data_IF_150070586498
#
_entry.id   IF_150070586498
#
_cell.length_a   1.000
_cell.length_b   1.000
_cell.length_c   1.000
_cell.angle_alpha   90.00
_cell.angle_beta   90.00
_cell.angle_gamma   90.00
#
_symmetry.space_group_name_H-M   'P 1'
#
loop_
_entity.id
_entity.type
_entity.pdbx_description
1 polymer ?
#
# COMPACT_ATOMS: atom_id res chain seq x y z
N UNK A 1 -47.09 21.32 9.92
CA UNK A 1 -46.38 20.95 8.08
C UNK A 1 -45.66 21.78 7.44
N UNK A 2 -44.78 21.27 7.14
CA UNK A 2 -42.89 22.14 6.81
C UNK A 2 -43.20 21.84 4.85
N UNK A 3 -42.66 22.83 4.47
CA UNK A 3 -41.96 23.10 3.29
C UNK A 3 -41.08 22.33 2.72
N UNK A 4 -40.83 21.95 1.27
CA UNK A 4 -39.48 21.10 1.17
C UNK A 4 -38.15 22.21 1.75
N UNK A 5 -38.51 23.57 1.41
CA UNK A 5 -37.42 24.86 1.76
C UNK A 5 -36.68 24.00 3.15
N UNK A 6 -38.26 24.58 4.18
CA UNK A 6 -38.00 24.08 5.62
C UNK A 6 -37.02 22.92 5.96
N UNK A 7 -37.68 21.96 5.47
CA UNK A 7 -37.25 20.36 6.12
C UNK A 7 -35.54 20.22 5.37
N UNK A 8 -35.59 20.89 4.03
CA UNK A 8 -34.01 20.38 3.60
C UNK A 8 -33.16 21.26 4.52
N UNK A 9 -33.60 22.58 5.13
CA UNK A 9 -33.00 23.32 5.73
C UNK A 9 -32.79 23.00 7.17
N UNK A 10 -33.87 22.45 7.96
CA UNK A 10 -33.84 21.73 9.44
C UNK A 10 -32.73 20.52 9.43
N UNK A 11 -32.44 19.92 8.48
CA UNK A 11 -32.11 18.24 7.70
C UNK A 11 -30.56 18.43 7.25
N UNK A 12 -30.28 19.77 7.08
CA UNK A 12 -29.01 20.50 6.03
C UNK A 12 -28.67 19.52 4.88
N UNK A 13 -29.85 19.21 3.92
CA UNK A 13 -29.69 18.29 3.05
C UNK A 13 -30.54 19.18 2.19
N UNK A 14 -29.86 19.22 0.49
CA UNK A 14 -30.25 19.59 -0.87
C UNK A 14 -31.55 19.34 -0.68
N UNK A 15 -32.57 20.23 -1.18
CA UNK A 15 -34.13 20.14 -1.51
C UNK A 15 -34.06 18.90 -3.05
N UNK A 16 -32.67 18.60 -3.77
CA UNK A 16 -33.11 17.43 -4.56
C UNK A 16 -32.41 16.35 -3.55
N UNK A 17 -32.13 16.32 -3.00
CA UNK A 17 -31.83 14.74 -2.31
C UNK A 17 -33.17 15.01 -1.95
N UNK A 18 -33.96 15.85 -1.04
CA UNK A 18 -35.68 15.09 -0.74
C UNK A 18 -36.68 14.55 -1.92
N UNK A 19 -36.17 15.37 -3.50
CA UNK A 19 -36.64 14.38 -4.42
C UNK A 19 -36.51 13.43 -4.39
N UNK A 20 -35.16 13.57 -4.69
CA UNK A 20 -34.84 11.80 -4.89
C UNK A 20 -35.19 11.06 -3.74
N UNK A 21 -35.16 10.96 -2.68
CA UNK A 21 -35.72 9.91 -1.44
C UNK A 21 -37.34 9.74 -2.08
N UNK A 22 -38.14 11.16 -2.43
CA UNK A 22 -38.92 10.76 -2.12
C UNK A 22 -39.59 9.88 -4.29
N UNK A 23 -38.76 9.90 -4.97
CA UNK A 23 -38.67 9.15 -6.01
C UNK A 23 -38.40 7.56 -5.52
N UNK A 24 -37.26 7.70 -4.55
CA UNK A 24 -36.76 6.13 -4.09
C UNK A 24 -38.13 5.54 -3.05
N UNK A 25 -38.72 6.54 -2.88
CA UNK A 25 -40.44 6.03 -2.09
C UNK A 25 -39.96 5.88 -0.99
N UNK A 26 -38.89 6.54 -0.56
CA UNK A 26 -38.46 6.53 1.19
C UNK A 26 -39.10 7.69 2.02
N UNK A 27 -39.65 9.04 1.02
CA UNK A 27 -40.47 9.75 1.99
C UNK A 27 -41.63 9.42 1.07
N UNK A 28 -42.94 10.03 1.50
CA UNK A 28 -44.25 10.05 0.95
C UNK A 28 -45.13 11.54 1.51
N UNK A 29 -44.74 12.81 1.47
CA UNK A 29 -45.04 13.92 1.62
C UNK A 29 -46.20 13.99 1.10
N UNK A 30 -47.64 14.73 1.80
CA UNK A 30 -49.01 15.15 1.46
C UNK A 30 -48.35 16.36 0.22
N UNK A 31 -49.58 16.28 -0.58
CA UNK A 31 -49.50 17.66 -1.45
C UNK A 31 -51.05 18.20 -0.97
N UNK A 32 -50.20 19.55 -0.85
CA UNK A 32 -51.52 20.43 -0.23
C UNK A 32 -52.62 20.96 -1.25
N UNK A 33 -53.49 20.34 -1.18
CA UNK A 33 -54.81 20.83 -2.08
C UNK A 33 -55.54 22.02 -2.34
N UNK A 34 -54.97 22.75 -1.69
CA UNK A 34 -55.64 24.09 -1.93
C UNK A 34 -54.30 24.98 -3.30
N UNK A 35 -52.99 24.30 -3.42
CA UNK A 35 -51.84 25.04 -3.98
C UNK A 35 -50.86 24.54 -4.74
N UNK A 36 -51.25 22.87 -4.45
CA UNK A 36 -50.21 21.90 -4.87
C UNK A 36 -48.82 21.85 -4.12
N UNK A 37 -47.97 22.66 -3.81
CA UNK A 37 -47.11 22.46 -2.68
C UNK A 37 -47.00 21.43 -1.95
N UNK A 38 -46.04 20.54 -2.04
CA UNK A 38 -45.75 19.14 -0.65
C UNK A 38 -45.45 19.84 0.39
N UNK A 39 -46.09 19.15 1.38
CA UNK A 39 -46.32 19.46 2.88
C UNK A 39 -45.54 18.22 3.61
N UNK A 40 -44.58 18.01 4.26
CA UNK A 40 -43.76 17.18 5.14
C UNK A 40 -44.58 17.69 6.51
N UNK A 41 -44.99 16.12 7.14
CA UNK A 41 -45.36 15.92 8.47
C UNK A 41 -44.44 15.69 9.54
N UNK A 42 -44.35 15.41 10.41
CA UNK A 42 -43.43 14.86 11.59
C UNK A 42 -42.43 13.45 11.28
N UNK A 43 -43.67 12.78 10.67
CA UNK A 43 -43.34 11.17 10.45
C UNK A 43 -42.63 11.21 9.16
N UNK A 44 -42.55 12.00 8.42
CA UNK A 44 -41.95 11.95 6.99
C UNK A 44 -40.44 13.05 7.07
N UNK A 45 -40.56 14.09 8.12
CA UNK A 45 -39.21 14.36 9.15
C UNK A 45 -38.29 13.21 9.44
N UNK A 46 -39.04 11.96 10.41
CA UNK A 46 -38.77 11.09 10.93
C UNK A 46 -37.36 10.20 9.84
N UNK A 47 -38.78 9.99 8.90
CA UNK A 47 -38.19 8.89 7.86
C UNK A 47 -37.09 9.63 7.15
N UNK A 48 -36.96 11.06 6.60
CA UNK A 48 -35.88 11.32 6.45
C UNK A 48 -34.68 11.16 6.83
N UNK A 49 -35.04 11.60 8.38
CA UNK A 49 -33.38 10.99 8.90
C UNK A 49 -33.00 10.14 9.15
N UNK A 50 -33.77 9.20 9.62
CA UNK A 50 -33.58 7.78 9.08
C UNK A 50 -33.08 7.42 7.92
N UNK A 51 -33.19 7.99 6.85
CA UNK A 51 -32.53 7.92 6.01
C UNK A 51 -31.28 8.50 5.56
N UNK A 52 -31.16 9.74 6.33
CA UNK A 52 -29.64 9.87 6.09
C UNK A 52 -28.90 8.93 7.08
N UNK A 53 -29.61 9.52 8.66
CA UNK A 53 -28.34 8.25 9.49
C UNK A 53 -28.10 7.32 8.92
N UNK A 54 -28.65 6.17 7.89
CA UNK A 54 -27.83 4.81 7.50
C UNK A 54 -27.40 5.33 6.35
N UNK A 55 -27.61 6.57 5.25
CA UNK A 55 -26.60 7.14 4.17
C UNK A 55 -25.28 7.59 5.12
N UNK A 56 -25.50 8.18 6.21
CA UNK A 56 -24.07 8.27 6.82
C UNK A 56 -23.52 7.07 7.48
N UNK A 57 -23.78 6.08 7.40
CA UNK A 57 -23.33 4.72 7.70
C UNK A 57 -22.49 4.62 6.47
N UNK A 58 -22.65 5.08 5.15
CA UNK A 58 -22.85 4.39 4.22
C UNK A 58 -23.42 3.18 3.17
N UNK A 59 -24.60 3.31 3.65
CA UNK A 59 -25.74 2.17 3.47
C UNK A 59 -26.24 2.24 2.10
N UNK A 60 -26.14 1.85 1.27
CA UNK A 60 -27.00 1.89 -0.01
C UNK A 60 -28.49 1.74 0.18
N UNK A 61 -29.32 2.69 -0.49
CA UNK A 61 -30.41 3.36 -0.95
C UNK A 61 -30.89 2.75 -1.06
N UNK A 62 -30.88 1.52 -1.40
CA UNK A 62 -31.74 -0.01 -1.86
C UNK A 62 -31.68 -0.33 -0.93
N UNK A 63 -30.51 -0.87 -0.01
CA UNK A 63 -30.71 -1.64 1.54
C UNK A 63 -31.61 -0.99 2.51
N UNK A 64 -31.66 0.68 2.32
CA UNK A 64 -32.73 1.14 3.17
C UNK A 64 -34.15 1.01 2.62
N UNK A 65 -34.48 1.13 1.45
CA UNK A 65 -35.78 0.81 1.21
C UNK A 65 -35.98 -1.01 1.77
N UNK A 66 -35.22 -1.58 1.35
CA UNK A 66 -35.56 -3.02 2.56
C UNK A 66 -35.92 -2.84 3.47
N UNK A 67 -34.97 -2.04 4.28
CA UNK A 67 -35.06 -2.13 5.98
C UNK A 67 -36.82 -1.52 6.25
N UNK A 68 -37.00 -0.72 5.34
CA UNK A 68 -38.30 -0.05 5.43
C UNK A 68 -39.72 -0.70 5.04
N UNK A 69 -39.58 -2.11 4.28
CA UNK A 69 -40.95 -2.98 4.40
C UNK A 69 -40.60 -3.92 5.48
N UNK A 70 -39.92 -3.73 6.26
CA UNK A 70 -40.43 -4.34 7.79
C UNK A 70 -39.34 -5.80 7.85
N UNK A 71 -37.94 -5.04 8.11
CA UNK A 71 -36.73 -6.40 8.30
C UNK A 71 -37.00 -6.30 9.81
N UNK A 72 -36.76 -7.40 10.22
CA UNK A 72 -36.72 -7.55 12.22
C UNK A 72 -35.31 -7.01 12.56
N UNK A 73 -34.96 -7.14 13.43
CA UNK A 73 -33.96 -6.30 14.31
C UNK A 73 -32.48 -7.35 14.19
N UNK A 74 -33.06 -8.63 13.64
CA UNK A 74 -31.50 -9.46 13.35
C UNK A 74 -31.29 -9.39 11.71
N UNK A 75 -31.98 -9.01 11.57
CA UNK A 75 -32.06 -8.32 9.47
C UNK A 75 -31.20 -7.14 9.30
N UNK A 76 -31.47 -6.20 10.69
CA UNK A 76 -30.58 -5.09 10.23
C UNK A 76 -29.01 -5.44 11.10
N UNK A 77 -29.35 -5.96 12.09
CA UNK A 77 -27.78 -6.50 12.59
C UNK A 77 -27.32 -6.81 11.68
N UNK A 78 -27.46 -7.91 10.74
CA UNK A 78 -26.65 -8.70 9.73
C UNK A 78 -26.44 -7.34 8.79
N UNK A 79 -27.16 -6.45 8.37
CA UNK A 79 -26.52 -5.71 7.38
C UNK A 79 -25.25 -4.70 7.79
N UNK A 80 -26.00 -4.52 8.84
CA UNK A 80 -24.60 -2.85 9.97
C UNK A 80 -23.22 -3.87 10.44
N UNK A 81 -23.51 -5.43 10.40
CA UNK A 81 -21.90 -6.42 10.53
C UNK A 81 -21.32 -6.21 9.34
N UNK A 82 -22.10 -6.26 8.25
CA UNK A 82 -21.76 -6.64 6.68
C UNK A 82 -20.72 -5.31 6.54
N UNK A 83 -21.53 -4.44 7.00
CA UNK A 83 -20.85 -2.73 6.80
C UNK A 83 -19.81 -2.69 7.80
N UNK A 84 -19.49 -3.12 8.83
CA UNK A 84 -18.81 -3.01 9.96
C UNK A 84 -17.52 -3.83 9.37
N UNK A 85 -17.84 -4.89 8.75
CA UNK A 85 -16.73 -5.86 8.16
C UNK A 85 -15.89 -5.25 6.81
N UNK A 86 -16.40 -4.90 5.92
CA UNK A 86 -16.37 -3.73 4.88
C UNK A 86 -15.62 -2.75 5.45
N UNK A 87 -15.98 -2.27 6.46
CA UNK A 87 -15.23 -1.10 6.91
C UNK A 87 -14.04 -1.58 7.37
N UNK A 88 -13.99 -2.43 8.72
CA UNK A 88 -12.44 -2.54 8.70
C UNK A 88 -11.67 -2.47 7.69
N UNK A 89 -11.89 -4.11 6.56
CA UNK A 89 -11.08 -4.28 5.08
C UNK A 89 -10.43 -3.14 4.66
N UNK A 90 -11.27 -1.96 4.51
CA UNK A 90 -10.74 -0.79 3.83
C UNK A 90 -10.28 -0.02 4.88
N UNK A 91 -9.91 -0.02 6.08
CA UNK A 91 -9.04 0.55 7.45
C UNK A 91 -7.81 -0.44 7.26
N UNK A 92 -7.97 -1.43 6.98
CA UNK A 92 -6.55 -2.41 7.03
C UNK A 92 -6.15 -1.98 5.93
N UNK A 93 -6.52 -2.43 4.76
CA UNK A 93 -5.93 -1.61 3.40
C UNK A 93 -5.09 -0.07 3.16
N UNK A 94 -6.11 0.75 3.78
CA UNK A 94 -5.65 2.40 4.03
C UNK A 94 -4.51 2.46 4.79
N UNK A 95 -4.01 1.21 5.96
CA UNK A 95 -2.88 1.17 6.71
C UNK A 95 -1.98 0.54 5.61
N UNK A 96 -2.19 -0.53 5.13
CA UNK A 96 -1.03 -0.96 4.53
C UNK A 96 -0.66 -0.19 3.21
N UNK A 97 -1.83 1.05 2.48
CA UNK A 97 -1.02 2.07 1.88
C UNK A 97 0.13 3.07 2.33
N UNK A 98 -0.74 3.17 3.45
CA UNK A 98 0.35 4.49 4.11
C UNK A 98 1.26 3.89 4.74
N UNK A 99 1.66 2.82 4.81
CA UNK A 99 3.08 2.24 5.26
C UNK A 99 3.93 2.31 4.02
N UNK A 100 3.15 1.73 2.94
CA UNK A 100 3.93 1.65 1.48
C UNK A 100 4.81 3.23 1.16
N UNK A 101 3.62 4.21 1.46
CA UNK A 101 3.71 5.66 1.51
C UNK A 101 4.91 6.04 1.68
N UNK A 102 4.91 5.70 3.12
CA UNK A 102 5.77 6.32 4.27
C UNK A 102 7.48 5.05 3.83
N UNK A 103 7.36 4.26 3.27
CA UNK A 103 8.83 3.52 2.65
C UNK A 103 9.06 4.20 1.53
N UNK A 104 8.43 4.73 0.62
CA UNK A 104 8.59 4.93 -0.94
C UNK A 104 9.03 6.37 -0.40
N UNK A 105 8.82 7.11 0.38
CA UNK A 105 9.07 8.61 1.16
C UNK A 105 10.69 8.98 1.43
N UNK A 106 11.09 7.47 2.35
CA UNK A 106 12.20 7.08 3.21
C UNK A 106 13.38 6.96 1.74
N UNK A 107 12.57 6.34 0.94
CA UNK A 107 13.47 5.55 -0.06
C UNK A 107 14.10 6.86 -0.97
N UNK A 108 12.94 8.16 -1.48
CA UNK A 108 13.23 9.50 -2.04
C UNK A 108 14.72 9.67 -1.00
N UNK A 109 13.99 9.81 0.47
CA UNK A 109 15.24 10.55 1.13
C UNK A 109 16.64 10.12 0.94
N UNK A 110 16.56 8.43 0.98
CA UNK A 110 17.48 8.03 1.06
C UNK A 110 18.63 8.24 -0.83
N UNK A 111 17.75 8.61 -1.75
CA UNK A 111 18.36 8.73 -2.96
C UNK A 111 18.87 10.15 -2.85
N UNK A 112 17.80 10.94 -2.14
CA UNK A 112 18.51 12.49 -2.45
C UNK A 112 19.99 12.56 -1.39
N UNK A 113 20.20 11.77 -0.20
CA UNK A 113 21.49 11.87 0.86
C UNK A 113 22.82 11.06 0.28
N UNK A 114 22.29 9.76 -0.56
CA UNK A 114 23.46 9.24 -1.11
C UNK A 114 23.64 8.33 -1.97
N UNK A 115 23.02 9.19 -2.77
CA UNK A 115 23.58 9.01 -4.47
C UNK A 115 24.82 8.98 -4.85
N UNK A 116 25.38 8.45 -5.45
CA UNK A 116 26.77 8.43 -5.97
C UNK A 116 27.81 8.64 -4.79
N UNK A 117 27.69 8.41 -3.51
CA UNK A 117 28.03 8.16 -1.96
C UNK A 117 28.18 7.36 -1.39
N UNK A 118 29.51 6.83 -0.92
CA UNK A 118 29.47 5.99 -0.16
C UNK A 118 29.88 6.49 1.92
N UNK A 119 29.34 5.36 2.62
CA UNK A 119 29.38 5.61 3.98
C UNK A 119 29.24 4.12 4.91
N UNK A 120 29.60 3.99 5.96
CA UNK A 120 29.46 3.18 6.77
C UNK A 120 27.90 3.16 7.17
N UNK A 121 27.24 1.92 6.73
CA UNK A 121 25.83 1.79 7.81
C UNK A 121 25.65 0.26 8.07
N UNK A 122 25.11 0.29 9.35
CA UNK A 122 24.45 -1.24 9.74
C UNK A 122 22.95 -1.42 9.05
N UNK A 123 22.92 -2.73 8.33
CA UNK A 123 21.61 -3.35 7.42
C UNK A 123 21.01 -3.59 8.73
N UNK A 124 19.80 -2.93 8.14
CA UNK A 124 18.33 -3.92 9.25
C UNK A 124 18.57 -4.76 9.35
N UNK A 125 18.09 -5.96 10.07
CA UNK A 125 18.28 -6.97 9.76
C UNK A 125 17.08 -7.56 9.15
N UNK A 126 16.95 -8.62 8.62
CA UNK A 126 15.97 -9.52 7.52
C UNK A 126 16.07 -11.21 7.41
N UNK A 127 14.69 -11.74 7.54
CA UNK A 127 14.52 -12.98 7.27
C UNK A 127 14.47 -13.47 6.02
N UNK A 128 15.30 -14.58 5.47
CA UNK A 128 14.95 -15.08 4.13
C UNK A 128 13.94 -16.21 4.28
N UNK A 129 12.85 -15.40 2.99
CA UNK A 129 11.32 -17.05 3.26
C UNK A 129 11.53 -17.54 2.07
N UNK A 130 12.84 -17.37 0.82
CA UNK A 130 13.02 -18.18 -0.46
C UNK A 130 14.23 -17.55 -1.35
N UNK A 131 14.52 -18.41 -2.48
CA UNK A 131 15.11 -18.00 -3.13
C UNK A 131 14.84 -18.48 -4.21
N UNK A 132 14.64 -17.60 -5.23
CA UNK A 132 14.78 -17.29 -7.03
C UNK A 132 16.28 -17.21 -8.13
N UNK A 133 16.15 -18.20 -8.89
CA UNK A 133 17.22 -18.22 -9.86
C UNK A 133 16.80 -16.58 -10.70
N UNK A 134 15.60 -16.36 -10.87
CA UNK A 134 15.18 -15.51 -11.86
C UNK A 134 14.16 -14.38 -11.32
N UNK A 135 14.30 -12.92 -11.81
CA UNK A 135 13.25 -11.93 -11.55
C UNK A 135 12.41 -12.07 -12.32
N UNK A 136 12.23 -12.75 -13.59
CA UNK A 136 11.27 -12.95 -14.21
C UNK A 136 9.96 -14.31 -13.95
N UNK A 137 10.71 -15.04 -12.78
CA UNK A 137 10.19 -16.13 -12.10
C UNK A 137 8.70 -15.54 -10.73
N UNK A 138 8.38 -14.52 -11.20
CA UNK A 138 7.54 -13.57 -10.71
C UNK A 138 6.61 -14.39 -10.78
N UNK A 139 5.76 -15.06 -12.10
CA UNK A 139 4.84 -15.83 -12.05
C UNK A 139 4.77 -17.46 -11.37
N UNK A 140 6.09 -17.68 -10.85
CA UNK A 140 6.19 -18.79 -9.56
C UNK A 140 5.72 -18.44 -8.23
N UNK A 141 5.43 -17.06 -7.84
CA UNK A 141 5.06 -16.49 -6.86
C UNK A 141 3.40 -16.58 -6.46
N UNK A 142 3.10 -17.28 -7.39
CA UNK A 142 1.33 -17.92 -7.59
C UNK A 142 1.31 -18.41 -6.15
N UNK A 143 1.83 -19.42 -6.02
CA UNK A 143 2.30 -20.48 -5.07
C UNK A 143 2.20 -20.23 -3.82
N UNK A 144 3.04 -19.03 -3.25
CA UNK A 144 3.08 -18.53 -2.10
C UNK A 144 1.52 -18.05 -1.03
N UNK A 145 0.75 -18.21 -2.18
CA UNK A 145 -0.61 -16.91 -2.26
C UNK A 145 -1.41 -17.67 -1.64
N UNK A 146 -1.36 -18.43 -0.70
CA UNK A 146 -2.77 -19.23 0.16
C UNK A 146 -2.82 -18.63 1.26
N UNK A 147 -3.37 -16.71 1.27
CA UNK A 147 -4.23 -16.53 2.02
C UNK A 147 -4.91 -15.14 1.82
N UNK A 148 -6.17 -14.91 1.73
CA UNK A 148 -6.77 -13.64 1.21
C UNK A 148 -6.18 -13.26 -0.04
N UNK A 149 -7.02 -12.94 -0.27
CA UNK A 149 -7.10 -11.97 -1.96
C UNK A 149 -6.77 -10.30 -1.39
N UNK A 150 -6.49 -9.86 -0.63
CA UNK A 150 -5.69 -8.36 -0.19
C UNK A 150 -4.43 -8.48 -0.05
N UNK A 151 -3.39 -9.74 -0.09
CA UNK A 151 -2.61 -9.99 -0.35
C UNK A 151 -2.03 -9.60 -1.85
N UNK A 152 -2.96 -10.28 -2.78
CA UNK A 152 -2.80 -10.39 -4.40
C UNK A 152 -2.13 -8.70 -4.73
N UNK A 153 -1.97 -7.40 -4.06
CA UNK A 153 -1.51 -6.45 -4.70
C UNK A 153 -0.78 -5.47 -3.67
N UNK A 154 0.02 -6.56 -2.97
CA UNK A 154 1.19 -6.44 -2.39
C UNK A 154 2.39 -6.51 -2.20
N UNK A 155 2.51 -7.67 -3.10
CA UNK A 155 4.10 -8.12 -3.46
C UNK A 155 5.44 -6.99 -3.33
N UNK A 156 5.59 -6.73 -2.45
CA UNK A 156 6.58 -5.37 -2.42
C UNK A 156 7.62 -5.53 -3.07
N UNK A 157 7.83 -4.06 -3.65
CA UNK A 157 9.31 -4.07 -4.60
C UNK A 157 10.66 -4.75 -3.26
N UNK A 158 9.96 -4.18 -1.93
CA UNK A 158 10.78 -3.92 -0.95
C UNK A 158 11.36 -5.44 -0.69
N UNK A 159 10.41 -7.04 -0.96
CA UNK A 159 10.26 -7.55 -0.26
C UNK A 159 11.33 -8.93 -1.20
N UNK A 160 12.17 -7.97 -2.23
CA UNK A 160 12.64 -9.07 -3.07
C UNK A 160 14.09 -7.95 -3.24
N UNK A 161 15.46 -8.87 -3.23
CA UNK A 161 17.08 -8.13 -3.16
C UNK A 161 17.69 -9.03 -3.69
N UNK A 162 18.83 -8.74 -4.61
CA UNK A 162 19.48 -9.49 -5.34
C UNK A 162 20.58 -9.43 -4.57
N UNK A 163 21.40 -10.73 -4.42
CA UNK A 163 22.51 -10.95 -3.36
C UNK A 163 23.26 -11.32 -4.53
N UNK A 164 24.33 -10.57 -4.90
CA UNK A 164 25.60 -11.03 -5.92
C UNK A 164 26.88 -11.24 -4.94
N UNK A 165 27.49 -13.00 -4.72
CA UNK A 165 29.02 -13.07 -4.49
C UNK A 165 30.06 -12.51 -5.35
N UNK A 166 31.06 -12.53 -5.18
CA UNK A 166 32.34 -11.83 -5.76
C UNK A 166 33.62 -12.25 -4.87
N UNK A 167 34.47 -12.62 -5.52
CA UNK A 167 35.78 -12.54 -5.09
C UNK A 167 37.09 -11.16 -5.98
N UNK A 168 38.12 -11.60 -5.77
CA UNK A 168 39.05 -10.42 -6.86
C UNK A 168 39.08 -10.50 -8.02
N UNK A 169 38.90 -11.83 -8.63
CA UNK A 169 38.75 -12.04 -10.15
C UNK A 169 37.20 -11.75 -10.64
N UNK A 170 36.58 -11.02 -10.04
CA UNK A 170 35.27 -11.13 -10.35
C UNK A 170 33.82 -11.49 -10.08
N UNK A 171 32.41 -11.61 -10.35
CA UNK A 171 31.39 -11.95 -9.72
C UNK A 171 31.58 -13.59 -9.74
N UNK A 172 31.27 -14.03 -9.17
CA UNK A 172 30.92 -15.66 -8.63
C UNK A 172 29.49 -16.42 -8.87
N UNK A 173 28.53 -15.62 -8.46
CA UNK A 173 26.92 -15.86 -8.99
C UNK A 173 26.43 -14.75 -8.43
N UNK A 174 25.15 -14.98 -9.49
CA UNK A 174 23.74 -13.52 -8.10
C UNK A 174 22.67 -14.69 -8.01
N UNK A 175 21.92 -14.31 -7.05
CA UNK A 175 20.29 -14.97 -7.00
C UNK A 175 19.72 -13.80 -6.45
N UNK A 176 18.41 -13.89 -6.31
CA UNK A 176 17.37 -13.65 -5.87
C UNK A 176 16.87 -13.71 -4.59
N UNK A 177 16.48 -13.06 -3.52
CA UNK A 177 16.03 -13.66 -2.19
C UNK A 177 14.63 -13.06 -1.38
N UNK A 178 14.26 -13.50 -1.37
CA UNK A 178 12.67 -13.18 -0.73
C UNK A 178 12.78 -12.88 0.68
N UNK A 179 12.97 -11.64 1.03
CA UNK A 179 12.61 -11.30 2.52
C UNK A 179 11.85 -11.11 3.38
N UNK A 180 11.60 -10.98 4.70
CA UNK A 180 10.98 -10.51 5.17
C UNK A 180 11.49 -9.52 6.51
N UNK A 181 11.04 -8.12 7.05
CA UNK A 181 11.36 -7.80 7.99
C UNK A 181 11.72 -8.50 9.51
N UNK A 182 12.49 -8.07 9.98
CA UNK A 182 12.05 -8.99 11.67
C UNK A 182 10.99 -8.47 12.25
N UNK A 183 10.54 -6.89 12.59
CA UNK A 183 9.64 -6.54 13.29
C UNK A 183 8.07 -6.52 12.40
N UNK A 184 8.10 -7.92 11.93
CA UNK A 184 6.86 -8.17 10.94
C UNK A 184 6.53 -9.93 11.64
N UNK A 185 7.28 -10.08 12.19
CA UNK A 185 7.77 -11.93 12.41
C UNK A 185 6.79 -12.21 13.68
N UNK A 186 6.02 -13.38 13.62
CA UNK A 186 5.56 -14.14 14.88
C UNK A 186 6.83 -15.00 15.17
N UNK A 187 6.83 -14.98 16.26
CA UNK A 187 8.16 -15.86 17.73
C UNK A 187 8.13 -17.47 16.61
N UNK A 188 7.06 -17.76 16.06
CA UNK A 188 7.11 -19.63 15.40
C UNK A 188 7.37 -19.65 14.48
N UNK A 189 7.85 -18.66 13.52
CA UNK A 189 8.23 -18.78 11.94
C UNK A 189 9.83 -19.71 11.95
N UNK A 190 10.24 -20.63 11.68
CA UNK A 190 11.10 -20.95 11.16
C UNK A 190 12.33 -20.49 10.27
N UNK A 191 13.11 -20.01 9.68
CA UNK A 191 14.24 -19.66 9.04
C UNK A 191 15.72 -18.52 9.52
N UNK A 192 16.31 -18.49 8.76
CA UNK A 192 17.62 -17.84 8.87
C UNK A 192 17.68 -16.20 8.72
N UNK A 193 18.45 -15.43 10.02
CA UNK A 193 18.43 -14.09 10.12
C UNK A 193 19.40 -13.33 9.49
N UNK A 194 19.84 -12.72 8.98
CA UNK A 194 21.19 -12.03 8.19
C UNK A 194 20.72 -10.68 9.00
N UNK A 195 22.05 -10.59 9.22
CA UNK A 195 22.21 -9.27 10.05
C UNK A 195 23.90 -8.63 9.41
N UNK A 196 23.91 -7.60 8.96
CA UNK A 196 25.37 -7.13 9.50
C UNK A 196 25.78 -5.76 9.83
N UNK A 197 26.18 -6.17 10.93
CA UNK A 197 26.55 -4.57 11.55
C UNK A 197 27.07 -3.32 11.01
N UNK A 198 28.39 -3.60 9.91
CA UNK A 198 28.65 -2.47 9.28
C UNK A 198 28.66 -3.04 7.81
N UNK A 199 28.68 -2.22 6.95
CA UNK A 199 28.46 -2.53 5.39
C UNK A 199 28.64 -1.02 4.85
N UNK A 200 29.50 -1.11 4.28
CA UNK A 200 29.50 -0.20 3.02
C UNK A 200 28.73 0.07 2.33
N UNK A 201 27.92 1.14 2.23
CA UNK A 201 26.85 1.64 1.44
C UNK A 201 26.95 2.55 0.74
N UNK A 202 25.87 2.56 -0.30
CA UNK A 202 25.32 3.64 -1.30
C UNK A 202 24.50 3.34 -2.03
N UNK A 203 23.85 4.38 -2.77
CA UNK A 203 22.51 4.78 -3.65
C UNK A 203 23.33 4.82 -4.81
N UNK A 204 23.11 4.22 -5.88
CA UNK A 204 23.62 4.00 -7.40
C UNK A 204 22.06 4.29 -8.29
N UNK A 205 22.72 4.71 -9.58
CA UNK A 205 20.99 5.11 -10.30
C UNK A 205 21.97 3.63 -11.69
N UNK A 206 20.91 2.58 -11.88
CA UNK A 206 21.32 1.40 -12.60
C UNK A 206 19.93 1.87 -14.15
N UNK A 207 19.53 2.52 -14.77
CA UNK A 207 18.37 2.74 -15.41
C UNK A 207 18.93 2.92 -16.76
N UNK A 208 18.21 2.58 -18.08
CA UNK A 208 18.93 2.68 -19.05
C UNK A 208 19.10 4.01 -19.40
N UNK A 209 18.51 5.45 -18.89
CA UNK A 209 18.80 6.68 -18.95
C UNK A 209 20.20 7.28 -18.62
N UNK A 210 20.57 6.12 -17.19
CA UNK A 210 22.15 6.57 -16.81
C UNK A 210 23.23 5.40 -17.73
N UNK A 211 22.44 4.55 -18.23
CA UNK A 211 23.73 3.58 -18.71
C UNK A 211 23.30 2.69 -20.27
N UNK A 212 22.06 3.30 -20.75
CA UNK A 212 21.80 3.11 -22.29
C UNK A 212 21.80 1.48 -22.29
N UNK A 213 21.86 0.79 -21.18
CA UNK A 213 20.84 -0.42 -21.20
C UNK A 213 22.27 -1.27 -20.96
N UNK A 214 24.06 -0.85 -20.91
CA UNK A 214 24.68 -1.69 -19.91
C UNK A 214 24.24 -1.84 -18.44
N UNK A 215 25.28 -2.77 -18.53
CA UNK A 215 25.53 -3.37 -16.86
C UNK A 215 26.66 -2.18 -16.37
N UNK A 216 26.38 -1.68 -14.68
CA UNK A 216 26.96 -1.21 -14.52
C UNK A 216 28.10 -1.79 -13.32
N UNK A 217 27.11 -3.33 -13.02
CA UNK A 217 27.74 -4.29 -12.02
C UNK A 217 29.48 -4.58 -11.68
N UNK A 218 30.46 -4.10 -12.48
CA UNK A 218 31.71 -4.36 -12.55
C UNK A 218 32.09 -3.11 -11.80
N UNK A 219 31.81 -1.76 -12.31
CA UNK A 219 31.93 -0.38 -12.70
C UNK A 219 31.47 -0.18 -9.99
N UNK A 220 30.89 -0.57 -10.18
CA UNK A 220 30.26 -0.31 -9.16
C UNK A 220 31.13 -1.44 -8.25
N UNK A 221 31.29 -2.55 -8.30
CA UNK A 221 31.84 -3.67 -7.48
C UNK A 221 33.52 -2.95 -7.49
N UNK A 222 33.68 -2.26 -8.76
CA UNK A 222 35.44 -1.81 -8.34
C UNK A 222 35.09 -0.40 -7.51
N UNK A 223 34.32 0.35 -8.05
CA UNK A 223 34.16 1.40 -6.59
C UNK A 223 33.75 0.75 -5.45
N UNK A 224 32.86 0.03 -4.91
CA UNK A 224 32.93 -0.62 -3.65
C UNK A 224 33.85 -0.98 -3.30
N UNK A 225 35.01 -1.89 -3.73
CA UNK A 225 36.24 -2.30 -3.76
C UNK A 225 37.23 -1.06 -3.39
N UNK A 226 37.42 -0.25 -4.20
CA UNK A 226 38.17 0.60 -3.97
C UNK A 226 37.78 1.96 -2.29
N UNK A 227 36.64 1.96 -2.00
CA UNK A 227 36.13 2.99 -1.53
C UNK A 227 36.29 1.96 -0.02
N UNK A 228 36.33 0.75 0.11
CA UNK A 228 36.88 -0.33 1.27
C UNK A 228 37.80 -0.24 1.73
N UNK A 229 38.70 -0.35 1.07
CA UNK A 229 40.10 -0.28 0.98
C UNK A 229 40.50 1.35 1.62
N UNK A 230 40.16 2.37 0.97
CA UNK A 230 40.28 4.11 1.12
C UNK A 230 40.61 4.08 2.46
N UNK A 231 38.63 3.12 3.24
CA UNK A 231 38.25 3.57 4.15
C UNK A 231 39.16 2.68 5.20
N UNK A 232 40.13 1.54 4.89
CA UNK A 232 40.68 0.81 6.05
C UNK A 232 39.85 -1.05 6.55
N UNK A 233 38.84 -0.81 5.29
CA UNK A 233 38.06 -2.35 5.37
C UNK A 233 38.28 -3.17 4.65
N UNK A 234 38.16 -4.35 4.93
CA UNK A 234 37.90 -5.49 3.79
C UNK A 234 36.53 -5.59 3.76
N UNK A 235 36.38 -6.56 2.41
CA UNK A 235 34.74 -6.84 2.10
C UNK A 235 34.62 -8.13 2.59
N UNK A 236 33.60 -8.57 2.49
CA UNK A 236 33.11 -10.25 2.75
C UNK A 236 32.71 -10.87 1.78
N UNK A 237 32.94 -10.28 0.34
CA UNK A 237 32.81 -11.28 -0.63
C UNK A 237 31.24 -10.76 -0.73
N UNK A 238 30.60 -10.40 -0.61
CA UNK A 238 28.89 -10.21 -1.48
C UNK A 238 28.36 -9.26 -0.86
N UNK A 239 27.18 -8.95 -1.73
CA UNK A 239 26.30 -7.34 -2.09
C UNK A 239 25.31 -7.86 -1.85
N UNK A 240 24.31 -6.96 -1.06
CA UNK A 240 22.93 -6.63 -0.95
C UNK A 240 22.17 -6.02 -2.28
N UNK A 241 21.04 -5.96 -3.08
CA UNK A 241 20.98 -4.95 -3.93
C UNK A 241 19.72 -5.10 -3.45
N UNK A 242 19.00 -4.02 -3.24
CA UNK A 242 17.57 -3.35 -2.66
C UNK A 242 17.01 -2.48 -4.19
N UNK A 243 16.09 -2.74 -4.86
CA UNK A 243 15.45 -1.76 -5.40
C UNK A 243 14.53 -0.66 -4.09
N UNK A 244 15.04 0.39 -5.07
CA UNK A 244 14.69 1.89 -3.75
C UNK A 244 13.26 2.37 -5.15
N UNK A 245 13.81 2.37 -6.04
CA UNK A 245 12.46 3.73 -6.88
C UNK A 245 12.72 3.49 -8.65
N UNK A 246 12.11 3.26 -8.87
CA UNK A 246 11.86 3.62 -10.64
C UNK A 246 11.08 4.96 -10.66
N UNK A 247 11.59 4.85 -12.10
CA UNK A 247 11.03 6.74 -12.33
C UNK A 247 11.09 6.85 -13.59
N UNK A 248 10.82 7.88 -14.65
CA UNK A 248 10.90 7.97 -16.17
C UNK A 248 11.63 9.13 -16.35
N UNK A 249 12.77 9.88 -17.11
CA UNK A 249 13.40 10.49 -17.82
C UNK A 249 13.36 10.64 -19.07
N UNK A 250 13.22 11.35 -19.72
CA UNK A 250 12.62 11.16 -21.43
C UNK A 250 12.41 10.16 -21.93
N UNK A 251 11.55 9.43 -21.21
CA UNK A 251 10.67 8.33 -21.26
C UNK A 251 11.85 6.94 -21.03
N UNK A 252 12.79 7.14 -21.33
CA UNK A 252 13.81 6.23 -20.27
C UNK A 252 13.54 6.01 -18.90
N UNK A 253 13.71 4.72 -18.16
CA UNK A 253 13.66 4.69 -16.81
C UNK A 253 15.00 5.28 -15.97
N UNK A 254 14.91 5.28 -14.91
CA UNK A 254 15.69 5.58 -14.00
C UNK A 254 15.85 5.03 -13.14
N UNK A 255 16.55 3.67 -13.16
CA UNK A 255 16.15 2.53 -11.30
C UNK A 255 17.48 2.89 -10.36
N UNK A 256 16.93 3.36 -9.00
CA UNK A 256 17.91 3.10 -7.87
C UNK A 256 17.82 2.04 -7.52
N UNK A 257 19.07 2.03 -6.89
CA UNK A 257 19.20 0.57 -6.21
C UNK A 257 20.19 1.20 -5.14
N UNK A 258 19.65 0.80 -3.97
CA UNK A 258 20.36 0.67 -2.59
C UNK A 258 21.38 -0.37 -2.52
N UNK A 259 22.86 -0.27 -2.16
CA UNK A 259 23.56 -1.89 -1.80
C UNK A 259 24.11 -1.58 -0.40
N UNK A 260 24.28 -2.98 0.13
CA UNK A 260 25.05 -2.97 1.65
C UNK A 260 25.97 -4.01 0.80
N UNK A 261 27.47 -3.43 1.25
CA UNK A 261 28.40 -4.27 0.98
C UNK A 261 29.32 -4.71 2.53
N UNK A 262 28.77 -6.14 2.99
CA UNK A 262 29.53 -6.05 4.21
C UNK A 262 30.80 -6.24 4.28
N UNK A 263 31.49 -5.29 5.32
CA UNK A 263 32.94 -5.74 5.98
C UNK A 263 33.33 -5.77 6.99
N UNK A 264 34.59 -6.10 7.53
CA UNK A 264 35.24 -6.59 8.63
C UNK A 264 36.43 -5.76 8.47
#
# INVERSE_FOLDING_TARGET
MYTIGQVAKFLGVSRDTLKFYEEKGLVKPRQDHGNGYRKYNHFDIYDITTVNFYRELDIEVRKIQELRKGKNIEEITSILEEKERAVIEEIEYKQLLLKKLRIVKEDCEKINQYLGTFTIKAMKPFKIKGKIEHFTAYDEFGTLKNNTDSLKKAVILTSLRRVIHFNEEGMIDDQFIIVKKVENLDQSEEGEIIAHPKCMYTVIEDGRWSTDGGSIDDDVGASIRREAKNSGYELLGLVYINLLLTTYEDDLERVFLEIYAPIK
#
